data_IF_631569079176
#
_entry.id   IF_631569079176
#
_cell.length_a   1.000
_cell.length_b   1.000
_cell.length_c   1.000
_cell.angle_alpha   90.00
_cell.angle_beta   90.00
_cell.angle_gamma   90.00
#
_symmetry.space_group_name_H-M   'P 1'
#
loop_
_entity.id
_entity.type
_entity.pdbx_description
1 polymer ?
#
# COMPACT_ATOMS: atom_id res chain seq x y z
N UNK A 1 -14.17 0.59 12.40
CA UNK A 1 -13.21 0.43 12.76
C UNK A 1 -12.71 1.83 12.13
N UNK A 2 -11.89 2.58 13.46
CA UNK A 2 -11.17 4.06 13.11
C UNK A 2 -10.22 3.29 11.57
N UNK A 3 -10.11 4.38 10.69
CA UNK A 3 -8.81 4.25 9.23
C UNK A 3 -7.50 5.01 10.16
N UNK A 4 -6.68 4.09 9.63
CA UNK A 4 -4.95 4.07 9.51
C UNK A 4 -4.66 4.88 9.01
N UNK A 5 -3.92 6.11 8.62
CA UNK A 5 -3.45 6.87 8.01
C UNK A 5 -1.68 6.99 8.40
N UNK A 6 -1.09 6.87 7.20
CA UNK A 6 0.56 7.21 7.77
C UNK A 6 0.75 8.62 6.54
N UNK A 7 2.01 9.07 6.99
CA UNK A 7 2.45 10.11 6.10
C UNK A 7 3.31 9.43 4.77
N UNK A 8 3.55 10.09 3.51
CA UNK A 8 3.96 9.64 2.15
C UNK A 8 5.55 9.07 2.73
N UNK A 9 6.05 9.81 3.52
CA UNK A 9 7.61 9.18 4.22
C UNK A 9 7.44 7.77 4.92
N UNK A 10 6.79 8.08 5.20
CA UNK A 10 6.10 6.74 5.90
C UNK A 10 5.61 5.24 4.81
N UNK A 11 4.82 6.13 4.30
CA UNK A 11 4.13 5.19 2.94
C UNK A 11 5.77 4.32 2.09
N UNK A 12 6.07 5.62 1.83
CA UNK A 12 7.88 4.87 0.72
C UNK A 12 8.08 3.86 1.52
N UNK A 13 8.63 4.15 2.79
CA UNK A 13 9.37 3.23 3.50
C UNK A 13 8.60 1.61 3.81
N UNK A 14 7.46 1.87 3.15
CA UNK A 14 6.39 0.49 2.97
C UNK A 14 6.75 -0.06 1.95
N UNK A 15 7.03 0.52 0.84
CA UNK A 15 6.84 -0.09 -0.26
C UNK A 15 8.18 -1.43 -0.70
N UNK A 16 7.64 -2.10 -1.39
CA UNK A 16 9.13 -2.75 -1.53
C UNK A 16 10.26 -2.32 -2.39
N UNK A 17 11.40 -2.52 -2.43
CA UNK A 17 12.84 -1.83 -3.44
C UNK A 17 12.72 -2.22 -4.26
N UNK A 18 11.75 -3.12 -5.30
CA UNK A 18 11.99 -2.83 -6.68
C UNK A 18 11.50 -2.09 -7.41
N UNK A 19 11.41 -1.52 -8.92
CA UNK A 19 11.53 -0.43 -9.64
C UNK A 19 9.72 -0.28 -10.09
N UNK A 20 9.31 -1.47 -10.15
CA UNK A 20 7.95 -1.96 -10.62
C UNK A 20 7.40 -2.41 -9.69
N UNK A 21 5.99 -1.86 -8.59
CA UNK A 21 5.29 -2.59 -7.46
C UNK A 21 3.98 -2.86 -7.91
N UNK A 22 3.39 -4.12 -7.65
CA UNK A 22 2.08 -4.11 -8.03
C UNK A 22 0.81 -3.37 -7.32
N UNK A 23 -0.08 -3.51 -7.95
CA UNK A 23 -1.05 -2.37 -7.15
C UNK A 23 -2.60 -3.38 -7.65
N UNK A 24 -3.93 -3.40 -7.16
CA UNK A 24 -5.02 -3.34 -7.60
C UNK A 24 -5.83 -2.40 -7.39
N UNK A 25 -6.70 -2.17 -8.38
CA UNK A 25 -8.33 -1.45 -7.95
C UNK A 25 -9.30 -2.33 -7.70
N UNK A 26 -8.84 -3.83 -8.33
CA UNK A 26 -10.05 -4.51 -7.92
C UNK A 26 -9.95 -5.80 -7.49
N UNK A 27 -9.60 -6.21 -6.39
CA UNK A 27 -8.83 -7.33 -5.74
C UNK A 27 -9.11 -8.88 -6.44
N UNK A 28 -10.57 -9.17 -6.31
CA UNK A 28 -11.18 -10.07 -6.59
C UNK A 28 -11.87 -10.40 -8.30
N UNK A 29 -11.40 -9.39 -8.78
CA UNK A 29 -11.39 -9.21 -10.63
C UNK A 29 -9.76 -9.02 -10.73
N UNK A 30 -8.76 -9.34 -9.80
CA UNK A 30 -8.04 -9.20 -10.32
C UNK A 30 -7.41 -8.48 -11.24
N UNK A 31 -7.94 -6.92 -11.47
CA UNK A 31 -7.41 -5.59 -11.72
C UNK A 31 -6.41 -5.10 -11.07
N UNK A 32 -5.84 -5.00 -12.06
CA UNK A 32 -4.65 -4.11 -11.22
C UNK A 32 -3.48 -3.83 -12.14
N UNK A 33 -2.13 -3.65 -12.04
CA UNK A 33 -1.23 -3.15 -12.74
C UNK A 33 0.22 -2.95 -11.73
N UNK A 34 1.36 -2.99 -12.88
CA UNK A 34 2.34 -3.16 -12.17
C UNK A 34 3.00 -1.45 -12.38
N UNK A 35 3.27 -0.48 -11.03
CA UNK A 35 3.30 0.76 -11.41
C UNK A 35 5.14 0.81 -11.11
N UNK A 36 5.43 1.88 -11.61
CA UNK A 36 6.63 2.32 -11.26
C UNK A 36 6.98 3.23 -9.88
N UNK A 37 7.51 2.28 -9.07
CA UNK A 37 7.57 2.94 -7.76
C UNK A 37 7.69 4.88 -7.96
N UNK A 38 8.76 5.58 -8.60
CA UNK A 38 8.81 6.94 -8.47
C UNK A 38 7.10 7.66 -8.64
N UNK A 39 6.81 7.45 -9.74
CA UNK A 39 5.24 7.76 -9.84
C UNK A 39 4.00 7.40 -8.52
N UNK A 40 4.21 6.31 -7.98
CA UNK A 40 3.72 5.88 -6.36
C UNK A 40 4.33 6.94 -5.53
N UNK A 41 5.27 7.05 -5.60
CA UNK A 41 5.82 8.56 -4.22
C UNK A 41 5.44 9.57 -4.82
N UNK A 42 5.14 10.15 -5.98
CA UNK A 42 4.61 11.19 -6.44
C UNK A 42 3.05 11.70 -5.98
N UNK A 43 2.31 10.24 -6.40
CA UNK A 43 1.09 9.75 -5.72
C UNK A 43 1.09 9.99 -4.12
N UNK A 44 1.95 9.79 -3.31
CA UNK A 44 1.91 9.74 -2.03
C UNK A 44 2.09 10.82 -1.45
N UNK A 45 2.88 11.63 -2.07
CA UNK A 45 3.36 12.94 -1.53
C UNK A 45 2.47 14.18 -1.98
N UNK A 46 1.74 14.37 -3.30
CA UNK A 46 0.65 14.83 -3.71
C UNK A 46 -0.67 14.02 -2.64
N UNK A 47 -0.80 13.24 -2.21
CA UNK A 47 -2.10 13.14 -1.14
C UNK A 47 -1.65 13.53 -0.02
N UNK A 48 -0.03 13.66 0.50
CA UNK A 48 0.20 13.88 1.97
C UNK A 48 0.03 12.99 3.31
N UNK A 49 -1.31 11.82 3.43
CA UNK A 49 -1.50 11.17 4.01
C UNK A 49 -1.56 9.67 3.09
N UNK A 50 -1.88 8.61 3.44
CA UNK A 50 -1.81 7.44 2.94
C UNK A 50 -2.84 6.38 3.36
N UNK A 51 -3.73 6.03 3.27
CA UNK A 51 -4.40 4.76 3.95
C UNK A 51 -3.82 3.35 4.35
N UNK A 52 -3.64 2.98 5.59
CA UNK A 52 -3.00 1.31 5.42
C UNK A 52 -4.84 0.96 6.15
N UNK A 53 -5.02 0.33 4.64
CA UNK A 53 -6.13 -0.26 4.47
C UNK A 53 -6.27 -2.12 4.38
N UNK A 54 -6.84 -3.00 5.01
CA UNK A 54 -7.38 -4.48 5.44
C UNK A 54 -7.52 -4.82 3.78
N UNK A 55 -8.64 -4.02 3.30
CA UNK A 55 -9.22 -4.77 2.21
C UNK A 55 -8.38 -5.95 1.25
N UNK A 56 -7.42 -5.64 0.67
CA UNK A 56 -6.54 -6.36 -0.12
C UNK A 56 -4.79 -7.33 0.66
N UNK A 57 -5.71 -7.31 1.86
CA UNK A 57 -4.30 -7.76 3.26
C UNK A 57 -3.99 -9.14 2.49
N UNK A 58 -5.13 -9.45 1.77
CA UNK A 58 -4.91 -11.18 1.51
C UNK A 58 -3.73 -11.36 0.54
N UNK A 59 -3.01 -10.24 -0.09
CA UNK A 59 -2.18 -10.21 -1.16
C UNK A 59 -1.30 -9.35 -0.77
N UNK A 60 -0.93 -9.19 0.77
CA UNK A 60 -0.20 -8.00 1.03
C UNK A 60 -0.15 -6.43 0.80
N UNK A 61 -1.06 -6.05 0.11
CA UNK A 61 -1.16 -5.09 -0.61
C UNK A 61 -2.37 -3.98 0.83
N UNK A 62 -1.37 -2.97 1.56
CA UNK A 62 -1.95 -2.97 2.91
C UNK A 62 -1.93 -1.37 2.88
N UNK A 63 -1.31 -0.45 1.33
CA UNK A 63 -1.87 0.44 0.84
C UNK A 63 -2.39 1.10 0.16
N UNK A 64 -3.16 2.09 0.70
CA UNK A 64 -4.94 2.14 -0.26
C UNK A 64 -4.73 4.16 -0.50
N UNK A 65 -4.54 4.28 -1.63
CA UNK A 65 -4.24 6.00 -1.87
C UNK A 65 -5.26 5.87 -3.56
N UNK A 66 -5.24 7.13 -4.14
CA UNK A 66 -6.43 7.21 -5.21
C UNK A 66 -5.37 7.53 -6.19
N UNK A 67 -5.05 7.01 -7.37
CA UNK A 67 -4.85 7.11 -8.53
C UNK A 67 -6.00 7.27 -9.30
N UNK A 68 -6.06 8.68 -10.20
CA UNK A 68 -6.81 8.81 -11.07
C UNK A 68 -8.73 8.79 -10.75
N UNK A 69 -8.57 9.17 -9.34
CA UNK A 69 -9.63 9.03 -9.01
C UNK A 69 -10.55 7.47 -8.22
N UNK A 70 -10.01 6.51 -8.89
CA UNK A 70 -9.83 5.32 -8.18
C UNK A 70 -9.15 4.83 -7.12
N UNK A 71 -9.53 4.22 -5.96
CA UNK A 71 -8.94 4.05 -4.60
C UNK A 71 -7.80 2.52 -5.78
N UNK A 72 -6.59 2.96 -5.18
CA UNK A 72 -5.32 1.86 -5.57
C UNK A 72 -4.77 0.99 -4.23
N UNK A 73 -4.95 -0.27 -4.32
CA UNK A 73 -4.38 -0.74 -3.44
C UNK A 73 -3.02 -1.21 -3.60
N UNK A 74 -2.13 -0.71 -2.97
CA UNK A 74 -0.63 -1.02 -3.22
C UNK A 74 0.12 -1.98 -2.73
N UNK A 75 0.87 -3.26 -3.05
CA UNK A 75 1.84 -4.06 -2.83
C UNK A 75 2.86 -3.28 -1.50
N UNK A 76 2.85 -4.16 -0.24
CA UNK A 76 4.00 -3.71 1.13
C UNK A 76 4.98 -4.67 1.09
N UNK A 77 6.02 -4.10 2.00
CA UNK A 77 6.84 -5.13 2.45
C UNK A 77 6.44 -5.57 3.75
N UNK A 78 6.22 -6.24 4.48
CA UNK A 78 5.41 -7.11 5.21
C UNK A 78 6.52 -6.57 6.01
N UNK A 79 7.80 -6.69 6.14
CA UNK A 79 8.54 -6.67 7.11
C UNK A 79 8.77 -5.09 7.49
N UNK A 80 8.52 -4.38 6.43
CA UNK A 80 8.60 -2.76 6.73
C UNK A 80 7.35 -2.39 7.79
N UNK A 81 6.52 -3.12 7.51
CA UNK A 81 4.85 -2.95 8.27
C UNK A 81 5.18 -3.43 9.29
N UNK A 82 5.60 -4.75 9.58
CA UNK A 82 5.69 -4.86 11.04
C UNK A 82 6.54 -4.48 11.67
N UNK A 83 7.67 -3.33 11.42
CA UNK A 83 8.58 -2.76 12.01
C UNK A 83 7.89 -1.77 12.51
N UNK A 84 6.73 -0.86 11.59
CA UNK A 84 6.23 0.48 12.24
C UNK A 84 5.10 -0.37 12.94
N UNK A 85 4.55 -0.77 13.03
CA UNK A 85 3.78 -1.30 14.14
C UNK A 85 2.33 -1.43 13.89
N UNK A 86 2.27 -1.97 12.07
CA UNK A 86 1.02 -1.67 11.42
C UNK A 86 0.61 -3.09 10.83
N UNK A 87 1.06 -4.33 11.09
CA UNK A 87 1.09 -5.17 10.93
C UNK A 87 -0.51 -5.79 11.50
N UNK A 88 -1.61 -6.39 10.98
CA UNK A 88 -2.47 -6.77 11.66
C UNK A 88 -1.77 -8.22 12.82
N UNK A 89 -2.53 -8.26 13.62
CA UNK A 89 -2.08 -9.19 15.17
C UNK A 89 -2.26 -10.50 14.21
N UNK A 90 -3.22 -10.88 13.59
CA UNK A 90 -3.25 -12.71 13.03
C UNK A 90 -2.43 -12.64 11.70
N UNK A 91 -1.78 -11.55 11.17
CA UNK A 91 -0.80 -11.65 10.12
C UNK A 91 0.37 -11.94 10.58
N UNK A 92 1.09 -13.08 9.95
CA UNK A 92 2.49 -13.32 10.34
C UNK A 92 3.47 -13.35 9.50
N UNK A 93 4.73 -12.74 9.83
CA UNK A 93 5.73 -12.57 8.94
C UNK A 93 6.21 -14.07 8.37
N UNK A 94 5.89 -14.47 7.36
CA UNK A 94 6.30 -15.64 6.49
C UNK A 94 7.51 -15.50 5.52
#
# INVERSE_FOLDING_TARGET
MSKVFVTAEVAEKLLPRRRKVHTFIRIFGWQGADVDREKLLEVFHAAKSVEVSQDAACFDHYLAVKIDGMVTYVETNLKALAKFGLLPPNRKLV
#
